data_IF_968648469700
#
_entry.id   IF_968648469700
#
_cell.length_a   1.000
_cell.length_b   1.000
_cell.length_c   1.000
_cell.angle_alpha   90.00
_cell.angle_beta   90.00
_cell.angle_gamma   90.00
#
_symmetry.space_group_name_H-M   'P 1'
#
loop_
_entity.id
_entity.type
_entity.pdbx_description
1 polymer ?
#
# COMPACT_ATOMS: atom_id res chain seq x y z
N UNK A 1 17.00 -14.64 15.72
CA UNK A 1 17.62 -14.96 15.13
C UNK A 1 17.95 -14.01 13.55
N UNK A 2 19.19 -13.80 13.57
CA UNK A 2 19.42 -12.51 12.24
C UNK A 2 19.93 -13.22 11.34
N UNK A 3 19.33 -13.82 10.20
CA UNK A 3 19.17 -14.33 8.85
C UNK A 3 18.44 -13.69 7.84
N UNK A 4 17.49 -13.01 8.10
CA UNK A 4 16.55 -12.03 7.36
C UNK A 4 16.72 -11.22 6.36
N UNK A 5 18.15 -10.73 6.35
CA UNK A 5 18.62 -9.39 5.33
C UNK A 5 19.29 -9.83 4.08
N UNK A 6 19.81 -11.06 3.93
CA UNK A 6 20.46 -11.23 2.68
C UNK A 6 18.92 -11.83 1.74
N UNK A 7 18.38 -12.24 1.66
CA UNK A 7 17.03 -12.31 0.98
C UNK A 7 16.03 -11.78 1.01
N UNK A 8 15.67 -10.93 1.68
CA UNK A 8 14.75 -9.63 1.43
C UNK A 8 14.64 -9.45 0.15
N UNK A 9 13.84 -9.00 -0.35
CA UNK A 9 13.47 -8.24 -1.73
C UNK A 9 13.70 -6.64 -0.97
N UNK A 10 14.25 -5.89 -2.04
CA UNK A 10 14.21 -4.25 -1.83
C UNK A 10 12.86 -4.11 -1.83
N UNK A 11 12.94 -2.23 -0.95
CA UNK A 11 11.84 -1.78 -0.45
C UNK A 11 10.79 -1.48 -1.58
N UNK A 12 9.61 -1.35 -1.39
CA UNK A 12 8.54 -1.43 -2.14
C UNK A 12 8.79 0.00 -3.30
N UNK A 13 9.38 0.80 -2.73
CA UNK A 13 9.40 2.36 -3.46
C UNK A 13 10.89 1.97 -4.33
N UNK A 14 11.32 0.91 -4.35
CA UNK A 14 12.56 0.92 -5.28
C UNK A 14 11.82 0.01 -6.44
N UNK A 15 11.33 -1.46 -5.77
CA UNK A 15 10.77 -2.24 -6.66
C UNK A 15 9.68 -1.54 -7.61
N UNK A 16 9.02 -0.85 -7.10
CA UNK A 16 8.03 -0.18 -8.26
C UNK A 16 8.50 1.28 -8.62
N UNK A 17 9.81 1.47 -8.26
CA UNK A 17 10.15 2.68 -8.97
C UNK A 17 9.98 2.97 -10.89
N UNK A 18 9.90 4.29 -11.70
CA UNK A 18 9.24 4.08 -12.78
C UNK A 18 10.25 3.03 -13.87
N UNK A 19 11.37 2.92 -13.43
CA UNK A 19 12.10 2.16 -14.46
C UNK A 19 12.23 0.64 -14.27
N UNK A 20 11.75 -0.10 -13.04
CA UNK A 20 11.18 -1.13 -12.94
C UNK A 20 10.38 -1.76 -13.58
N UNK A 21 10.13 -3.45 -13.90
CA UNK A 21 9.62 -4.25 -14.30
C UNK A 21 8.72 -5.21 -13.54
N UNK A 22 8.58 -4.67 -12.12
CA UNK A 22 8.12 -5.44 -11.09
C UNK A 22 6.52 -5.55 -11.44
N UNK A 23 5.86 -6.51 -11.26
CA UNK A 23 4.33 -6.68 -11.10
C UNK A 23 3.62 -6.44 -9.74
N UNK A 24 2.81 -5.96 -9.74
CA UNK A 24 2.51 -5.70 -8.33
C UNK A 24 0.81 -6.43 -8.06
N UNK A 25 0.50 -7.15 -7.18
CA UNK A 25 -0.10 -7.90 -6.56
C UNK A 25 -1.24 -7.20 -5.33
N UNK A 26 -2.51 -7.72 -5.35
CA UNK A 26 -3.59 -7.19 -5.23
C UNK A 26 -3.33 -7.06 -3.49
N UNK A 27 -3.01 -8.40 -2.91
CA UNK A 27 -2.87 -8.16 -1.61
C UNK A 27 -1.79 -7.81 -1.15
N UNK A 28 -0.62 -8.00 -1.36
CA UNK A 28 0.88 -7.87 -1.08
C UNK A 28 1.17 -6.48 -1.08
N UNK A 29 0.66 -5.39 -2.68
CA UNK A 29 1.08 -4.40 -2.76
C UNK A 29 -0.07 -3.42 -3.16
N UNK A 30 -1.06 -3.72 -3.72
CA UNK A 30 -2.66 -2.82 -4.01
C UNK A 30 -3.25 -2.23 -2.28
N UNK A 31 -3.48 -3.34 -1.71
CA UNK A 31 -4.25 -2.75 -0.62
C UNK A 31 -3.32 -1.93 0.42
N UNK A 32 -2.01 -2.66 0.71
CA UNK A 32 -1.52 -1.84 1.22
C UNK A 32 -1.12 -0.39 1.04
N UNK A 33 -0.84 0.04 -0.60
CA UNK A 33 -0.62 1.24 -0.71
C UNK A 33 -1.67 2.01 -0.59
N UNK A 34 -2.88 1.65 -1.13
CA UNK A 34 -4.49 2.10 -0.50
C UNK A 34 -4.48 2.49 1.02
N UNK A 35 -4.11 1.36 1.89
CA UNK A 35 -3.67 1.70 3.23
C UNK A 35 -2.90 2.94 3.51
N UNK A 36 -1.75 3.32 3.19
CA UNK A 36 -0.55 4.07 2.93
C UNK A 36 -1.39 5.28 2.80
N UNK A 37 -2.06 5.58 1.77
CA UNK A 37 -2.12 6.70 1.07
C UNK A 37 -3.77 7.49 1.44
N UNK A 38 -4.33 6.51 2.76
CA UNK A 38 -5.44 6.70 3.44
C UNK A 38 -7.07 6.20 3.07
N UNK A 39 -7.15 5.46 1.99
CA UNK A 39 -7.87 5.35 0.78
C UNK A 39 -8.78 4.54 1.77
N UNK A 40 -8.37 3.48 2.06
CA UNK A 40 -9.42 2.43 3.04
C UNK A 40 -9.56 2.83 4.13
N UNK A 41 -9.14 4.06 4.79
CA UNK A 41 -9.53 4.83 6.69
C UNK A 41 -10.91 4.56 6.50
N UNK A 42 -10.85 4.86 8.05
CA UNK A 42 -12.25 5.30 8.51
C UNK A 42 -12.52 6.63 7.54
N UNK A 43 -11.97 7.36 7.67
CA UNK A 43 -12.09 8.78 7.31
C UNK A 43 -12.66 8.92 5.57
N UNK A 44 -12.29 7.95 4.96
CA UNK A 44 -13.00 7.97 3.55
C UNK A 44 -13.17 7.08 3.21
N UNK A 45 -13.17 5.87 2.17
CA UNK A 45 -14.08 4.64 1.70
C UNK A 45 -13.80 3.35 2.30
N UNK A 46 -13.09 3.44 3.66
CA UNK A 46 -13.06 2.49 4.93
C UNK A 46 -14.37 2.73 5.51
N UNK A 47 -14.94 3.98 5.38
CA UNK A 47 -16.15 3.73 6.52
C UNK A 47 -17.20 3.05 6.75
N UNK A 48 -18.07 3.16 7.48
CA UNK A 48 -19.41 2.34 7.20
C UNK A 48 -19.81 2.65 5.72
N UNK A 49 -20.08 4.13 5.41
CA UNK A 49 -21.13 4.47 4.20
C UNK A 49 -19.86 4.80 3.31
N UNK A 50 -18.92 4.63 3.20
CA UNK A 50 -18.38 4.68 2.36
C UNK A 50 -17.62 5.98 2.16
N UNK A 51 -17.26 6.81 0.20
CA UNK A 51 -17.50 8.15 0.40
C UNK A 51 -18.03 7.93 -0.98
N UNK A 52 -18.83 9.09 -1.55
CA UNK A 52 -18.95 9.23 -3.38
C UNK A 52 -19.65 8.19 -4.23
N UNK A 53 -20.24 7.17 -3.48
CA UNK A 53 -20.59 6.15 -3.66
C UNK A 53 -19.72 4.68 -4.14
N UNK A 54 -18.08 5.17 -3.19
CA UNK A 54 -17.23 3.92 -3.45
C UNK A 54 -16.99 3.61 -1.85
N UNK A 55 -17.22 1.99 -1.50
CA UNK A 55 -16.97 1.76 -0.55
C UNK A 55 -15.70 0.88 -0.44
N UNK A 56 -14.83 0.67 0.44
CA UNK A 56 -13.79 -0.29 0.71
C UNK A 56 -14.09 -0.76 2.09
N UNK A 57 -13.44 -2.20 2.25
CA UNK A 57 -13.33 -2.51 3.31
C UNK A 57 -12.32 -1.98 4.20
N UNK A 58 -12.70 -1.90 5.89
CA UNK A 58 -11.62 -1.18 6.80
C UNK A 58 -10.35 -1.74 6.99
N UNK A 59 -9.78 -0.82 6.23
CA UNK A 59 -7.74 -1.29 5.95
C UNK A 59 -7.69 -2.44 5.47
N UNK A 60 -8.94 -2.41 3.82
CA UNK A 60 -7.99 -3.79 3.23
C UNK A 60 -8.51 -4.85 3.95
N UNK A 61 -9.77 -5.47 4.77
CA UNK A 61 -9.96 -7.33 5.80
C UNK A 61 -10.50 -7.86 4.93
N UNK A 62 -11.25 -6.82 3.82
CA UNK A 62 -12.13 -7.88 2.94
C UNK A 62 -11.57 -7.85 1.35
N UNK A 63 -10.70 -8.79 0.96
CA UNK A 63 -10.16 -8.81 -0.57
C UNK A 63 -10.92 -9.10 -1.68
N UNK A 64 -11.71 -10.33 -1.34
CA UNK A 64 -13.10 -9.97 -2.32
C UNK A 64 -13.69 -8.95 -2.86
N UNK A 65 -14.05 -8.25 -1.60
CA UNK A 65 -15.28 -7.06 -2.00
C UNK A 65 -14.59 -5.93 -2.12
N UNK A 66 -13.22 -5.84 -1.72
CA UNK A 66 -12.42 -4.74 -2.64
C UNK A 66 -11.81 -4.63 -3.61
N UNK A 67 -11.98 -6.03 -4.16
CA UNK A 67 -11.53 -6.28 -5.24
C UNK A 67 -12.87 -5.96 -6.81
N UNK A 68 -13.67 -6.38 -6.10
CA UNK A 68 -15.38 -6.53 -6.86
C UNK A 68 -15.35 -4.70 -6.87
N UNK A 69 -15.56 -4.15 -6.07
CA UNK A 69 -15.84 -2.66 -5.11
C UNK A 69 -14.51 -1.82 -6.65
N UNK A 70 -13.12 -1.97 -7.03
CA UNK A 70 -12.79 -1.45 -7.87
C UNK A 70 -12.51 -1.32 -9.16
N UNK A 71 -13.08 -3.13 -9.54
CA UNK A 71 -13.10 -3.40 -10.44
C UNK A 71 -14.54 -3.45 -11.27
N UNK A 72 -15.13 -3.50 -10.39
CA UNK A 72 -17.00 -3.65 -11.17
C UNK A 72 -17.93 -2.67 -11.31
N UNK A 73 -18.71 -2.53 -12.25
CA UNK A 73 -19.52 -1.51 -12.53
C UNK A 73 -19.16 -0.92 -14.05
N UNK A 74 -20.21 -0.39 -14.54
CA UNK A 74 -20.15 0.41 -16.05
C UNK A 74 -18.76 1.34 -16.05
N UNK A 75 -18.62 2.41 -15.04
CA UNK A 75 -17.50 2.99 -14.54
C UNK A 75 -16.77 2.52 -13.50
N UNK A 76 -15.84 1.01 -13.52
CA UNK A 76 -14.63 0.86 -12.57
C UNK A 76 -13.70 1.77 -12.32
N UNK A 77 -13.67 1.80 -10.81
CA UNK A 77 -12.50 2.66 -10.26
C UNK A 77 -11.07 2.01 -11.10
N UNK A 78 -11.15 1.02 -11.38
CA UNK A 78 -9.93 0.18 -12.43
C UNK A 78 -10.29 -0.46 -13.21
N UNK A 79 -9.94 0.94 -14.51
CA UNK A 79 -10.44 0.70 -16.12
C UNK A 79 -9.54 0.00 -16.68
N UNK A 80 -9.15 -1.54 -16.73
CA UNK A 80 -8.63 -2.32 -17.41
C UNK A 80 -8.46 -1.70 -18.98
N UNK A 81 -9.55 -1.39 -19.74
CA UNK A 81 -9.78 -1.06 -21.32
C UNK A 81 -8.91 0.46 -21.07
N UNK A 82 -9.21 0.84 -20.31
CA UNK A 82 -8.20 2.21 -20.33
C UNK A 82 -7.46 2.60 -19.14
N UNK A 83 -6.21 1.75 -18.56
CA UNK A 83 -5.80 1.86 -17.20
C UNK A 83 -5.12 3.78 -17.18
N UNK A 84 -4.84 4.21 -18.11
CA UNK A 84 -4.87 5.85 -17.63
C UNK A 84 -6.03 6.65 -17.14
N UNK A 85 -7.00 6.70 -17.71
CA UNK A 85 -7.86 6.67 -17.27
C UNK A 85 -9.19 6.08 -15.97
N UNK A 86 -8.33 4.93 -15.16
CA UNK A 86 -8.81 4.75 -14.17
C UNK A 86 -8.71 6.20 -12.84
N UNK A 87 -10.23 5.57 -12.31
CA UNK A 87 -10.19 6.90 -11.32
C UNK A 87 -9.51 6.15 -10.07
N UNK A 88 -8.84 5.62 -10.08
CA UNK A 88 -8.08 4.73 -8.97
C UNK A 88 -6.85 5.51 -9.06
N UNK A 89 -6.26 6.00 -10.54
CA UNK A 89 -5.27 6.95 -10.46
C UNK A 89 -5.73 8.58 -10.66
N UNK A 90 -6.30 8.93 -11.24
CA UNK A 90 -6.97 9.56 -11.66
C UNK A 90 -7.35 10.81 -10.16
N UNK A 91 -8.00 10.47 -9.23
CA UNK A 91 -8.71 10.78 -8.27
C UNK A 91 -7.54 11.32 -6.70
N UNK A 92 -6.58 10.30 -6.50
CA UNK A 92 -5.22 10.62 -5.91
C UNK A 92 -4.32 11.50 -6.27
N UNK A 93 -4.30 11.07 -7.55
CA UNK A 93 -3.53 12.20 -8.44
C UNK A 93 -3.75 13.68 -8.35
N UNK A 94 -5.23 13.71 -8.19
CA UNK A 94 -6.11 15.25 -8.27
C UNK A 94 -5.70 15.91 -9.87
N UNK A 95 -5.83 14.84 -10.95
CA UNK A 95 -5.95 15.34 -12.32
C UNK A 95 -7.69 15.35 -12.73
N UNK A 96 -8.45 14.81 -12.06
CA UNK A 96 -10.01 14.96 -11.56
C UNK A 96 -10.15 15.01 -10.47
N UNK A 97 -11.21 15.59 -10.11
CA UNK A 97 -11.97 16.45 -8.72
C UNK A 97 -11.97 15.17 -7.36
N UNK A 98 -11.36 15.61 -6.87
CA UNK A 98 -11.17 14.22 -5.54
C UNK A 98 -11.16 15.34 -4.14
N UNK A 99 -12.38 14.87 -3.44
CA UNK A 99 -13.06 15.74 -2.23
C UNK A 99 -11.78 15.13 -0.71
N UNK A 100 -11.06 13.86 -1.36
CA UNK A 100 -10.23 13.51 -0.21
C UNK A 100 -8.74 14.36 -0.86
N UNK A 101 -8.63 15.37 -1.20
CA UNK A 101 -7.21 15.57 -1.92
C UNK A 101 -6.43 15.03 -2.87
N UNK A 102 -5.62 15.54 -2.77
CA UNK A 102 -3.94 15.13 -3.32
C UNK A 102 -3.75 14.05 -2.61
N UNK A 103 -3.34 12.80 -3.14
CA UNK A 103 -2.57 11.78 -2.03
C UNK A 103 -1.30 11.34 -2.85
N UNK A 104 -0.93 11.30 -3.96
CA UNK A 104 0.16 10.85 -4.69
C UNK A 104 0.46 11.26 -5.58
N UNK A 105 1.78 11.42 -6.15
CA UNK A 105 2.19 12.33 -7.51
C UNK A 105 2.22 11.09 -8.67
N UNK A 106 1.74 11.73 -9.95
CA UNK A 106 1.83 10.91 -11.02
C UNK A 106 3.20 10.14 -11.19
N UNK A 107 3.63 9.32 -11.60
CA UNK A 107 4.89 8.41 -11.77
C UNK A 107 5.84 7.96 -10.46
N UNK A 108 5.04 8.85 -9.33
CA UNK A 108 5.58 8.02 -8.16
C UNK A 108 5.46 6.52 -7.62
N UNK A 109 6.07 5.68 -6.64
CA UNK A 109 6.20 4.52 -7.33
C UNK A 109 4.69 4.06 -6.29
N UNK A 110 3.84 4.57 -5.79
CA UNK A 110 2.30 4.86 -5.71
C UNK A 110 1.76 4.55 -6.42
N UNK A 111 1.58 5.60 -7.50
CA UNK A 111 0.92 5.43 -8.73
C UNK A 111 1.50 4.09 -9.43
N UNK A 112 2.85 4.02 -9.83
CA UNK A 112 2.80 3.04 -10.64
C UNK A 112 2.98 1.74 -10.17
N UNK A 113 2.35 0.94 -8.69
CA UNK A 113 1.51 0.00 -7.90
C UNK A 113 0.27 0.27 -8.67
N UNK A 114 -0.15 1.17 -8.90
CA UNK A 114 -1.50 1.13 -8.87
C UNK A 114 -1.90 0.92 -10.43
N UNK A 115 -1.19 2.05 -11.33
CA UNK A 115 -1.51 1.85 -12.63
C UNK A 115 -0.70 0.53 -13.70
N UNK A 116 0.24 -0.30 -12.70
CA UNK A 116 0.78 -1.17 -13.55
C UNK A 116 -0.35 -2.46 -13.34
N UNK A 117 -0.80 -3.05 -12.24
CA UNK A 117 -1.90 -3.14 -11.85
C UNK A 117 -2.85 -3.56 -12.62
N UNK A 118 -3.58 -2.37 -12.78
CA UNK A 118 -4.83 -2.07 -14.30
C UNK A 118 -3.99 -2.51 -14.98
N UNK A 119 -2.97 -1.81 -15.31
CA UNK A 119 -2.28 -2.71 -16.93
C UNK A 119 -1.93 -4.21 -16.89
N UNK A 120 -2.02 -5.01 -16.05
CA UNK A 120 -1.48 -6.42 -16.06
C UNK A 120 -3.04 -6.79 -15.62
N UNK A 121 -4.05 -6.64 -15.92
CA UNK A 121 -5.78 -6.43 -16.02
C UNK A 121 -6.03 -7.01 -14.33
N UNK A 122 -5.65 -6.07 -13.66
CA UNK A 122 -6.22 -5.49 -12.16
C UNK A 122 -6.60 -7.56 -11.85
N UNK A 123 -5.80 -7.98 -11.81
CA UNK A 123 -6.14 -9.45 -11.48
C UNK A 123 -6.48 -9.23 -9.57
N UNK A 124 -7.10 -10.23 -8.75
CA UNK A 124 -7.09 -10.25 -7.82
C UNK A 124 -6.88 -11.49 -7.72
N UNK A 125 -6.81 -12.19 -6.10
CA UNK A 125 -6.02 -12.96 -5.82
C UNK A 125 -6.56 -14.31 -5.96
N UNK A 126 -5.80 -15.14 -6.33
CA UNK A 126 -5.50 -16.77 -6.70
C UNK A 126 -5.23 -17.20 -5.46
N UNK A 127 -6.02 -19.11 -6.17
CA UNK A 127 -5.99 -19.89 -5.13
C UNK A 127 -4.69 -20.28 -4.82
N UNK A 128 -3.24 -19.94 -5.81
CA UNK A 128 -1.66 -20.39 -5.41
C UNK A 128 -1.08 -19.32 -4.89
N UNK A 129 -1.49 -18.28 -4.72
CA UNK A 129 -0.71 -17.11 -4.05
C UNK A 129 -0.08 -17.31 -2.91
N UNK A 130 0.80 -16.96 -2.36
CA UNK A 130 1.75 -17.53 -1.31
C UNK A 130 0.58 -16.52 0.10
N UNK A 131 0.39 -17.28 1.14
CA UNK A 131 0.05 -16.65 2.38
C UNK A 131 1.08 -15.45 3.10
N UNK A 132 0.51 -14.67 3.96
CA UNK A 132 0.96 -13.97 4.75
C UNK A 132 1.20 -14.86 5.60
N UNK A 133 2.65 -15.34 6.53
CA UNK A 133 2.79 -15.43 7.51
C UNK A 133 3.21 -14.40 8.86
N UNK A 134 4.11 -13.71 8.38
CA UNK A 134 4.54 -13.06 9.66
C UNK A 134 5.12 -11.38 9.40
N UNK A 135 5.28 -10.07 10.04
CA UNK A 135 5.64 -9.12 9.94
C UNK A 135 6.67 -9.00 10.93
N UNK A 136 7.60 -8.73 10.54
CA UNK A 136 9.24 -8.70 11.34
C UNK A 136 9.59 -7.17 11.63
N UNK A 137 9.10 -6.74 12.51
CA UNK A 137 9.41 -5.26 12.72
C UNK A 137 10.91 -5.12 13.40
N UNK A 138 12.03 -3.83 13.17
CA UNK A 138 12.99 -3.48 13.45
C UNK A 138 13.73 -2.26 13.41
N UNK A 139 14.55 -1.86 14.20
CA UNK A 139 14.64 -2.35 15.64
C UNK A 139 12.85 -2.20 16.93
N UNK A 140 13.26 -4.13 17.78
CA UNK A 140 12.15 -3.82 18.21
C UNK A 140 12.17 -3.16 19.80
N UNK A 141 13.17 -2.53 20.26
CA UNK A 141 13.51 -1.54 20.86
C UNK A 141 13.90 -0.38 20.95
N UNK A 142 14.05 0.55 20.74
CA UNK A 142 15.27 1.93 20.49
C UNK A 142 14.93 2.84 22.04
N UNK A 143 16.46 2.54 22.46
CA UNK A 143 16.67 3.37 23.01
C UNK A 143 18.02 4.20 23.16
N UNK A 144 17.34 5.34 22.80
CA UNK A 144 18.28 6.92 22.79
C UNK A 144 18.29 7.66 24.00
N UNK A 145 19.57 8.11 24.05
CA UNK A 145 20.06 9.28 25.09
C UNK A 145 19.79 10.86 24.86
N UNK A 146 20.02 10.72 23.29
CA UNK A 146 20.18 11.76 22.45
C UNK A 146 18.37 12.23 22.11
N UNK A 147 17.98 13.32 22.29
CA UNK A 147 16.16 14.13 21.62
C UNK A 147 17.06 14.38 19.93
N UNK A 148 16.30 13.91 19.13
CA UNK A 148 16.51 14.33 17.44
C UNK A 148 17.02 12.98 16.49
N UNK A 149 17.68 11.87 17.35
CA UNK A 149 18.21 10.75 17.24
C UNK A 149 17.46 9.33 17.34
N UNK A 150 16.82 8.90 15.66
CA UNK A 150 16.25 7.91 16.05
C UNK A 150 16.29 6.77 15.12
N UNK A 151 16.61 5.60 15.05
CA UNK A 151 16.74 4.56 13.67
C UNK A 151 15.66 4.37 12.77
N UNK A 152 16.11 4.48 11.26
CA UNK A 152 15.03 3.93 10.48
C UNK A 152 14.49 2.53 11.60
N UNK A 153 13.04 2.35 11.34
CA UNK A 153 12.30 1.62 11.43
C UNK A 153 12.37 0.50 9.80
N UNK A 154 12.85 -0.64 9.99
CA UNK A 154 12.40 -1.46 8.92
C UNK A 154 11.55 -2.46 9.11
N UNK A 155 10.60 -2.88 8.10
CA UNK A 155 9.56 -3.68 8.22
C UNK A 155 9.22 -4.56 6.88
N UNK A 156 9.71 -5.75 7.53
CA UNK A 156 9.98 -7.05 6.08
C UNK A 156 8.34 -8.00 6.69
N UNK A 157 7.69 -8.16 5.77
CA UNK A 157 6.88 -9.19 5.22
C UNK A 157 7.51 -10.72 5.17
N UNK A 158 6.85 -11.86 5.93
CA UNK A 158 7.12 -13.11 5.07
C UNK A 158 5.89 -13.88 4.62
N UNK A 159 6.30 -14.36 3.35
CA UNK A 159 5.26 -15.71 2.73
C UNK A 159 5.46 -16.74 3.00
N UNK A 160 4.48 -17.60 2.86
CA UNK A 160 4.14 -18.56 2.55
C UNK A 160 5.23 -19.80 1.65
N UNK A 161 5.52 -18.82 0.56
CA UNK A 161 6.66 -19.43 -0.51
C UNK A 161 7.67 -19.28 -0.38
N UNK A 162 8.20 -18.97 0.57
CA UNK A 162 9.21 -18.58 1.59
C UNK A 162 9.78 -17.24 1.34
N UNK A 163 9.55 -16.16 0.43
CA UNK A 163 9.87 -14.88 -0.25
C UNK A 163 9.69 -13.68 1.50
N UNK A 164 10.68 -12.53 1.14
CA UNK A 164 11.01 -11.94 2.03
C UNK A 164 11.03 -10.76 1.11
N UNK A 165 9.76 -9.79 1.87
CA UNK A 165 9.56 -8.19 0.96
C UNK A 165 9.91 -7.28 2.27
N UNK A 166 10.45 -6.24 1.72
CA UNK A 166 10.76 -4.88 2.85
C UNK A 166 9.09 -4.30 2.01
N UNK A 167 8.78 -3.97 3.15
CA UNK A 167 7.33 -3.65 3.12
C UNK A 167 7.41 -1.75 4.24
N UNK A 168 8.36 -1.57 4.66
CA UNK A 168 8.77 0.03 5.09
C UNK A 168 7.75 0.45 4.56
N UNK A 169 7.78 1.17 3.34
CA UNK A 169 7.46 1.99 2.39
C UNK A 169 5.89 2.04 2.61
N UNK A 170 5.26 0.61 2.42
CA UNK A 170 4.05 0.27 2.22
C UNK A 170 3.33 0.56 4.17
N UNK A 171 3.92 0.65 5.07
CA UNK A 171 3.37 0.82 6.46
C UNK A 171 3.01 2.13 6.76
N UNK A 172 2.35 2.09 8.01
CA UNK A 172 1.95 3.81 8.58
C UNK A 172 2.76 3.76 10.03
N UNK A 173 3.68 4.24 10.00
CA UNK A 173 4.00 4.45 12.10
C UNK A 173 3.10 5.35 12.21
N UNK A 174 2.82 5.32 13.90
CA UNK A 174 1.95 6.26 14.50
C UNK A 174 2.86 5.81 15.86
N UNK A 175 3.21 7.59 16.69
CA UNK A 175 3.55 7.29 18.34
C UNK A 175 2.10 7.22 18.88
N UNK A 176 2.11 6.35 20.15
CA UNK A 176 1.17 6.49 20.94
C UNK A 176 1.41 8.00 22.07
N UNK A 177 2.39 8.31 22.10
CA UNK A 177 2.59 9.63 22.79
C UNK A 177 3.86 10.19 21.75
N UNK A 178 3.38 11.42 20.89
CA UNK A 178 3.97 12.17 20.48
C UNK A 178 5.37 12.87 21.23
N UNK A 179 5.02 13.34 22.91
CA UNK A 179 6.09 13.99 23.30
C UNK A 179 7.04 13.37 23.55
N UNK A 180 7.37 12.02 23.62
CA UNK A 180 8.19 10.65 23.63
C UNK A 180 9.12 10.59 22.46
N UNK A 181 8.77 10.29 21.37
CA UNK A 181 8.77 9.89 19.91
C UNK A 181 7.38 11.06 18.93
N UNK A 182 8.16 11.11 17.82
CA UNK A 182 7.85 11.86 16.96
C UNK A 182 7.90 10.79 15.61
N UNK A 183 7.17 10.51 14.45
CA UNK A 183 7.47 9.72 13.45
C UNK A 183 7.77 11.01 12.45
N UNK A 184 9.11 10.99 11.62
CA UNK A 184 9.49 11.38 10.50
C UNK A 184 9.14 10.21 9.01
N UNK A 185 8.70 10.81 7.67
CA UNK A 185 7.95 9.95 7.16
C UNK A 185 9.53 10.67 5.62
N UNK A 186 10.00 11.21 5.70
CA UNK A 186 10.86 11.18 5.38
C UNK A 186 11.63 10.10 4.71
#
# INVERSE_FOLDING_TARGET
>A
MPALAEETSPPASQRFAADSAAQPDFRRHVLPVMGRLGCNGRACHGSFQGRGGFRLSLFGYDFASDHEALTSGDEPRANVKDPAASLILEKPTLTTDHEGGKRMEVGSWQYNILRRWVEAGAAGIKSDDAEFEALDVGPREIVSQTAGAGPQLRVVARWSDGSCEDVTPLCRFRSNDESIATIDDM
#
